data_IF_993802117851
#
_entry.id   IF_993802117851
#
_cell.length_a   1.000
_cell.length_b   1.000
_cell.length_c   1.000
_cell.angle_alpha   90.00
_cell.angle_beta   90.00
_cell.angle_gamma   90.00
#
_symmetry.space_group_name_H-M   'P 1'
#
loop_
_entity.id
_entity.type
_entity.pdbx_description
1 polymer ?
#
# COMPACT_ATOMS: atom_id res chain seq x y z
N UNK A 1 11.40 -1.42 8.72
CA UNK A 1 11.03 -0.78 9.86
C UNK A 1 9.36 -1.24 9.52
N UNK A 2 8.25 -1.09 10.51
CA UNK A 2 6.89 -1.51 10.00
C UNK A 2 6.29 -0.12 9.37
N UNK A 3 5.21 -0.45 8.08
CA UNK A 3 5.38 0.59 7.30
C UNK A 3 2.83 0.89 7.88
N UNK A 4 2.73 -0.17 7.20
CA UNK A 4 1.46 -0.73 7.29
C UNK A 4 0.48 -1.75 7.56
N UNK A 5 -0.44 -1.67 7.64
CA UNK A 5 -1.31 -2.93 7.87
C UNK A 5 -2.47 -2.96 7.50
N UNK A 6 -2.81 -4.14 6.51
CA UNK A 6 -4.03 -3.82 5.79
C UNK A 6 -4.66 -5.16 5.65
N UNK A 7 -5.75 -5.49 6.19
CA UNK A 7 -6.83 -6.72 6.05
C UNK A 7 -7.63 -6.33 4.95
N UNK A 8 -7.62 -7.88 4.03
CA UNK A 8 -8.63 -7.97 2.95
C UNK A 8 -9.74 -7.71 3.53
N UNK A 9 -10.78 -7.19 2.60
CA UNK A 9 -12.17 -6.89 2.97
C UNK A 9 -13.00 -8.29 2.70
N UNK A 10 -14.39 -8.32 4.09
CA UNK A 10 -14.97 -9.22 4.17
C UNK A 10 -15.74 -9.70 2.86
N UNK A 11 -16.04 -8.96 1.62
CA UNK A 11 -16.87 -9.61 0.41
C UNK A 11 -15.41 -10.14 -0.37
N UNK A 12 -14.41 -10.15 -0.31
CA UNK A 12 -13.18 -11.15 -1.15
C UNK A 12 -13.52 -12.47 -0.47
N UNK A 13 -13.35 -13.33 -1.64
CA UNK A 13 -13.18 -15.34 -0.89
C UNK A 13 -12.16 -15.03 -0.27
N UNK A 14 -10.71 -14.23 -0.72
CA UNK A 14 -9.46 -14.92 -0.49
C UNK A 14 -8.99 -13.56 0.06
N UNK A 15 -8.78 -13.92 1.58
CA UNK A 15 -8.42 -12.60 2.62
C UNK A 15 -7.20 -13.10 3.57
N UNK A 16 -6.48 -11.75 3.50
CA UNK A 16 -5.42 -11.72 3.88
C UNK A 16 -5.34 -10.45 5.22
N UNK A 17 -4.77 -11.00 6.42
CA UNK A 17 -3.89 -9.83 7.03
C UNK A 17 -2.47 -9.85 6.87
N UNK A 18 -2.55 -8.60 6.29
CA UNK A 18 -0.78 -8.26 5.73
C UNK A 18 -0.06 -6.93 6.32
N UNK A 19 0.62 -7.39 6.77
CA UNK A 19 1.88 -6.37 7.56
C UNK A 19 2.98 -5.70 6.27
N UNK A 20 2.87 -4.77 5.93
CA UNK A 20 4.02 -3.93 4.80
C UNK A 20 4.73 -3.50 5.95
N UNK A 21 6.25 -3.63 5.46
CA UNK A 21 7.55 -3.01 6.07
C UNK A 21 8.21 -1.80 4.63
N UNK A 22 8.90 -1.60 5.19
CA UNK A 22 10.20 -0.35 3.77
C UNK A 22 11.38 -0.63 5.04
N UNK A 23 12.41 -0.80 3.77
CA UNK A 23 13.73 -0.75 4.09
C UNK A 23 14.37 0.05 2.65
N UNK A 24 15.41 0.54 3.26
CA UNK A 24 16.69 0.74 1.83
C UNK A 24 17.44 -0.29 1.50
N UNK A 25 17.41 -0.11 0.51
CA UNK A 25 18.46 -1.13 -0.15
C UNK A 25 19.80 -0.78 -0.08
N UNK A 26 20.73 -1.57 0.42
CA UNK A 26 22.31 -1.52 0.58
C UNK A 26 22.50 -1.73 -0.60
N UNK A 27 24.24 -0.91 -0.83
CA UNK A 27 24.50 -0.08 -1.37
C UNK A 27 25.27 -1.46 -2.36
N UNK A 28 25.28 -1.20 -3.77
CA UNK A 28 25.81 -3.26 -4.64
C UNK A 28 24.57 -4.01 -4.49
N UNK A 29 23.69 -4.27 -4.61
CA UNK A 29 22.31 -4.95 -4.34
C UNK A 29 21.95 -4.04 -5.84
N UNK A 30 21.97 -5.84 -7.06
CA UNK A 30 21.09 -5.90 -8.23
C UNK A 30 19.03 -6.83 -7.36
N UNK A 31 18.57 -5.56 -8.08
CA UNK A 31 17.36 -6.86 -8.19
C UNK A 31 17.06 -7.11 -9.44
N UNK A 32 16.80 -8.92 -9.50
CA UNK A 32 17.31 -9.81 -10.26
C UNK A 32 15.39 -10.51 -9.80
N UNK A 33 14.50 -10.68 -10.81
CA UNK A 33 13.10 -11.35 -10.63
C UNK A 33 14.11 -12.87 -11.10
N UNK A 34 12.79 -13.78 -10.41
CA UNK A 34 12.87 -15.29 -10.60
C UNK A 34 12.97 -15.56 -12.16
N UNK A 35 11.98 -15.28 -12.81
CA UNK A 35 11.82 -15.51 -14.27
C UNK A 35 10.59 -16.25 -14.49
N UNK A 36 10.14 -16.95 -12.96
CA UNK A 36 8.26 -17.49 -13.12
C UNK A 36 7.32 -17.00 -12.50
N UNK A 37 7.68 -16.95 -11.17
CA UNK A 37 6.42 -15.89 -10.45
C UNK A 37 6.63 -14.34 -10.95
N UNK A 38 7.86 -13.77 -11.01
CA UNK A 38 7.75 -12.79 -11.48
C UNK A 38 8.99 -12.50 -12.27
N UNK A 39 8.44 -11.69 -13.02
CA UNK A 39 9.36 -11.38 -14.91
C UNK A 39 9.26 -10.38 -15.49
N UNK A 40 8.61 -9.59 -14.64
CA UNK A 40 9.35 -7.92 -14.80
C UNK A 40 9.74 -7.07 -13.79
N UNK A 41 10.73 -6.40 -14.04
CA UNK A 41 10.89 -5.47 -12.22
C UNK A 41 11.57 -3.65 -12.77
N UNK A 42 10.93 -2.88 -11.93
CA UNK A 42 11.49 -1.96 -12.23
C UNK A 42 11.69 -1.11 -10.97
N UNK A 43 12.55 0.19 -11.19
CA UNK A 43 13.20 1.04 -10.61
C UNK A 43 12.71 2.16 -10.54
N UNK A 44 11.26 2.98 -9.80
CA UNK A 44 10.65 4.04 -10.55
C UNK A 44 10.01 4.59 -8.68
N UNK A 45 10.22 6.00 -8.97
CA UNK A 45 9.80 6.85 -8.03
C UNK A 45 8.30 6.40 -7.87
N UNK A 46 7.88 6.99 -6.60
CA UNK A 46 6.36 6.61 -5.87
C UNK A 46 4.93 7.74 -6.27
N UNK A 47 5.58 8.92 -7.33
CA UNK A 47 5.15 9.84 -7.94
C UNK A 47 4.89 9.40 -9.35
N UNK A 48 5.65 9.02 -9.88
CA UNK A 48 5.31 8.43 -11.41
C UNK A 48 4.98 6.98 -11.55
N UNK A 49 5.05 6.43 -10.42
CA UNK A 49 4.56 4.61 -10.14
C UNK A 49 3.08 5.24 -9.76
N UNK A 50 2.75 6.11 -9.40
CA UNK A 50 0.94 6.88 -8.52
C UNK A 50 0.13 7.05 -10.18
N UNK A 51 1.52 7.95 -10.58
CA UNK A 51 0.59 8.91 -12.13
C UNK A 51 0.17 7.32 -13.30
N UNK A 52 0.95 6.70 -13.16
CA UNK A 52 0.92 5.39 -13.90
C UNK A 52 -0.06 4.54 -13.53
N UNK A 53 -0.58 4.22 -12.52
CA UNK A 53 -1.23 3.42 -12.06
C UNK A 53 -3.01 4.11 -12.47
N UNK A 54 -2.69 5.34 -12.20
CA UNK A 54 -4.34 6.20 -12.65
C UNK A 54 -4.08 6.64 -13.91
N UNK A 55 -3.30 6.84 -14.60
CA UNK A 55 -3.45 6.58 -16.00
C UNK A 55 -3.62 5.16 -16.53
N UNK A 56 -3.86 4.19 -15.80
CA UNK A 56 -3.95 2.61 -16.18
C UNK A 56 -2.78 1.68 -16.92
N UNK A 57 -1.45 2.20 -16.40
CA UNK A 57 -0.60 1.77 -17.38
C UNK A 57 0.28 1.03 -16.53
N UNK A 58 -0.05 1.02 -14.85
CA UNK A 58 0.26 -0.16 -14.18
C UNK A 58 -1.46 -0.65 -13.44
N UNK A 59 -1.12 -1.97 -13.35
CA UNK A 59 -2.15 -2.17 -12.60
C UNK A 59 -1.56 -2.74 -11.04
N UNK A 60 -2.71 -1.72 -9.83
CA UNK A 60 -2.09 -1.56 -8.33
C UNK A 60 -3.22 -1.44 -7.85
N UNK A 61 -3.29 -2.85 -6.57
CA UNK A 61 -4.50 -3.12 -5.94
C UNK A 61 -4.24 -1.58 -4.66
N UNK A 62 -5.69 -1.51 -4.10
CA UNK A 62 -5.24 -0.12 -3.12
C UNK A 62 -4.13 -0.08 -2.44
N UNK A 63 -3.66 -1.38 -1.59
CA UNK A 63 -2.97 -1.07 -0.48
C UNK A 63 -1.83 -1.00 -1.08
N UNK A 64 -1.06 -1.45 -2.57
CA UNK A 64 0.03 -1.00 -3.13
C UNK A 64 -0.01 0.65 -3.19
N UNK A 65 -1.35 1.09 -3.49
CA UNK A 65 -1.42 2.76 -3.82
C UNK A 65 -1.22 3.31 -2.83
N UNK A 66 -2.02 2.87 -1.82
CA UNK A 66 -2.10 3.71 -0.39
C UNK A 66 -0.77 4.42 0.46
N UNK A 67 0.17 2.70 0.10
CA UNK A 67 1.74 2.71 0.59
C UNK A 67 2.77 3.60 -0.50
N UNK A 68 2.42 4.09 -1.80
CA UNK A 68 2.90 4.92 -2.17
C UNK A 68 2.49 6.07 -2.06
N UNK A 69 1.44 6.59 -1.92
CA UNK A 69 0.81 8.15 -1.63
C UNK A 69 1.77 8.64 -0.30
N UNK A 70 1.70 7.63 0.78
CA UNK A 70 2.45 7.83 2.04
C UNK A 70 4.04 7.85 1.52
N UNK A 71 4.51 7.41 0.44
CA UNK A 71 6.03 7.83 0.42
C UNK A 71 6.35 8.96 -0.55
N UNK A 72 4.99 9.67 -1.29
CA UNK A 72 5.21 10.86 -1.38
C UNK A 72 5.73 11.83 -0.89
N UNK A 73 5.23 12.11 0.55
CA UNK A 73 5.68 12.94 1.67
C UNK A 73 7.17 13.28 2.01
N UNK A 74 7.98 12.24 1.54
CA UNK A 74 9.25 12.65 1.88
C UNK A 74 10.35 12.16 0.64
N UNK A 75 11.67 13.21 0.66
CA UNK A 75 12.46 13.69 -0.33
C UNK A 75 13.85 12.53 -0.52
N UNK A 76 13.24 11.58 0.63
CA UNK A 76 14.58 10.48 0.53
C UNK A 76 14.19 9.46 0.93
N UNK A 77 14.72 8.15 0.97
CA UNK A 77 14.78 6.96 1.69
C UNK A 77 15.03 6.45 2.62
N UNK A 78 15.96 7.20 3.28
CA UNK A 78 16.42 7.54 4.39
C UNK A 78 15.11 7.92 5.52
N UNK A 79 14.84 9.49 5.25
CA UNK A 79 14.06 10.25 5.78
C UNK A 79 12.73 9.04 5.94
N UNK A 80 12.01 8.49 5.14
CA UNK A 80 10.86 7.74 5.38
C UNK A 80 11.24 6.64 6.47
N UNK A 81 12.44 5.96 6.19
CA UNK A 81 12.86 4.45 6.89
C UNK A 81 13.21 5.45 8.49
N UNK A 82 13.97 6.46 8.95
CA UNK A 82 14.05 6.99 10.34
C UNK A 82 12.75 7.89 10.64
N UNK A 83 11.49 7.85 9.81
CA UNK A 83 10.39 8.21 10.73
C UNK A 83 9.60 7.28 11.08
N UNK A 84 9.73 5.80 10.12
CA UNK A 84 8.82 4.95 10.48
C UNK A 84 9.23 3.94 11.64
N UNK A 85 10.73 4.26 12.00
CA UNK A 85 11.50 3.94 13.09
C UNK A 85 11.16 4.34 13.90
N UNK A 86 10.43 5.40 14.25
CA UNK A 86 9.93 6.30 15.41
C UNK A 86 8.28 6.03 15.77
N UNK A 87 7.80 5.07 14.72
CA UNK A 87 6.23 4.92 15.13
C UNK A 87 6.21 3.29 15.94
N UNK A 88 5.48 2.88 16.77
CA UNK A 88 4.62 1.80 17.59
C UNK A 88 3.64 0.79 16.43
N UNK A 89 3.44 0.07 17.24
CA UNK A 89 2.48 -1.04 16.68
C UNK A 89 0.91 -0.36 16.55
N UNK A 90 0.84 1.03 17.80
CA UNK A 90 -0.55 2.33 18.08
C UNK A 90 -0.35 2.74 16.89
N UNK A 91 0.53 3.45 16.44
CA UNK A 91 0.52 4.14 15.56
C UNK A 91 0.19 3.62 13.74
N UNK A 92 0.28 2.92 14.12
CA UNK A 92 -0.26 1.96 12.66
C UNK A 92 -0.99 0.62 12.71
N UNK A 93 -2.24 1.19 12.97
CA UNK A 93 -3.15 0.35 13.10
C UNK A 93 -3.81 -0.50 11.86
N UNK A 94 -4.45 -1.60 12.09
CA UNK A 94 -4.68 -2.30 10.95
C UNK A 94 -5.94 -1.50 9.91
N UNK A 95 -6.13 -1.76 8.76
CA UNK A 95 -6.74 -0.97 7.87
C UNK A 95 -7.62 -1.93 7.40
N UNK A 96 -8.97 -1.73 7.76
CA UNK A 96 -9.55 -3.26 7.18
C UNK A 96 -10.66 -2.05 6.10
N UNK A 97 -10.42 -1.84 4.56
CA UNK A 97 -11.76 -1.20 3.91
C UNK A 97 -12.99 -2.08 3.91
N UNK A 98 -14.20 -1.39 3.77
CA UNK A 98 -15.06 -1.65 3.72
C UNK A 98 -16.15 -1.53 2.46
N UNK A 99 -16.26 -2.58 1.74
CA UNK A 99 -16.95 -2.21 0.61
C UNK A 99 -18.66 -3.15 0.27
N UNK A 100 -19.13 -2.12 -0.61
CA UNK A 100 -21.02 -2.83 0.03
C UNK A 100 -21.44 -1.76 -1.35
N UNK A 101 -22.86 -2.35 -1.63
CA UNK A 101 -23.31 -1.67 -3.10
C UNK A 101 -24.86 -0.73 -2.54
N UNK A 102 -24.64 0.43 -2.73
CA UNK A 102 -25.75 1.35 -2.47
C UNK A 102 -26.22 2.08 -3.76
N UNK A 103 -27.37 1.75 -3.64
CA UNK A 103 -28.08 2.32 -5.46
C UNK A 103 -27.37 1.80 -6.65
N UNK A 104 -26.70 0.54 -6.31
CA UNK A 104 -26.54 -0.52 -7.49
C UNK A 104 -24.73 0.38 -7.64
N UNK A 105 -24.25 0.43 -6.88
CA UNK A 105 -22.41 1.21 -7.33
C UNK A 105 -21.96 0.87 -6.35
N UNK A 106 -20.86 0.39 -6.16
CA UNK A 106 -19.85 -0.20 -5.06
C UNK A 106 -19.69 0.76 -4.54
N UNK A 107 -19.36 1.13 -3.29
CA UNK A 107 -18.90 2.19 -2.42
C UNK A 107 -17.61 1.38 -1.37
N UNK A 108 -16.38 2.08 -1.46
CA UNK A 108 -15.65 1.90 -0.80
C UNK A 108 -15.36 2.50 0.43
N UNK A 109 -15.57 2.57 2.08
CA UNK A 109 -14.72 2.99 2.82
C UNK A 109 -13.56 2.34 3.31
N UNK A 110 -12.57 3.57 3.93
CA UNK A 110 -11.94 3.59 4.66
C UNK A 110 -11.98 3.55 5.93
N UNK A 111 -11.09 3.44 7.17
CA UNK A 111 -11.15 3.32 8.76
C UNK A 111 -11.49 4.99 8.77
N UNK A 112 -12.06 5.82 9.32
CA UNK A 112 -12.22 7.10 9.74
C UNK A 112 -13.06 7.85 8.37
N UNK A 113 -13.23 7.29 7.86
CA UNK A 113 -14.43 7.70 6.72
C UNK A 113 -15.65 7.93 7.31
N UNK A 114 -16.44 8.92 6.67
CA UNK A 114 -17.91 9.31 7.02
C UNK A 114 -18.35 7.87 6.71
N UNK A 115 -18.90 7.71 7.64
CA UNK A 115 -20.02 6.37 7.79
C UNK A 115 -19.51 4.54 7.60
N UNK A 116 -18.22 4.89 8.31
CA UNK A 116 -17.29 3.52 8.30
C UNK A 116 -17.81 2.78 9.20
N UNK A 117 -18.14 3.42 10.31
CA UNK A 117 -18.60 2.41 11.35
C UNK A 117 -19.77 1.91 11.65
N UNK A 118 -21.14 2.87 10.36
CA UNK A 118 -22.27 1.92 10.42
C UNK A 118 -22.29 1.13 9.09
N UNK A 119 -21.38 1.33 8.13
CA UNK A 119 -21.20 0.11 7.18
C UNK A 119 -21.13 -1.21 7.68
#
# INVERSE_FOLDING_TARGET
APFSHWITPDVEIKRFDTRFFIACLPDNQTGIHDGNELVNSLWISPQEALKKAYAGEISMIMPTIKNLEQCVGFNTSEELLNHQKQLTNEDIPPILPKFFKKNGNWVGLLPGDDGYDEA
#
